data_IF_196753405700
#
_entry.id   IF_196753405700
#
_cell.length_a   1.000
_cell.length_b   1.000
_cell.length_c   1.000
_cell.angle_alpha   90.00
_cell.angle_beta   90.00
_cell.angle_gamma   90.00
#
_symmetry.space_group_name_H-M   'P 1'
#
loop_
_entity.id
_entity.type
_entity.pdbx_description
1 polymer ?
#
# COMPACT_ATOMS: atom_id res chain seq x y z
N UNK A 1 8.82 31.66 -10.92
CA UNK A 1 8.25 30.57 -11.08
C UNK A 1 8.04 30.03 -9.50
N UNK A 2 9.18 29.71 -8.23
CA UNK A 2 8.87 29.45 -7.49
C UNK A 2 8.29 29.77 -6.59
N UNK A 3 7.72 31.16 -6.57
CA UNK A 3 7.10 32.20 -5.46
C UNK A 3 5.29 31.57 -5.92
N UNK A 4 5.22 31.68 -7.51
CA UNK A 4 3.76 30.88 -7.89
C UNK A 4 3.10 29.50 -7.23
N UNK A 5 4.63 28.68 -7.24
CA UNK A 5 4.40 27.40 -6.65
C UNK A 5 3.87 27.36 -5.44
N UNK A 6 4.61 28.27 -4.94
CA UNK A 6 4.22 27.85 -3.16
C UNK A 6 3.15 28.89 -2.93
N UNK A 7 2.36 29.60 -3.30
CA UNK A 7 0.50 30.25 -3.48
C UNK A 7 0.10 29.06 -3.64
N UNK A 8 0.09 28.65 -4.22
CA UNK A 8 -0.40 27.61 -4.86
C UNK A 8 -0.69 26.33 -3.81
N UNK A 9 0.54 26.00 -3.39
CA UNK A 9 0.56 24.62 -2.13
C UNK A 9 0.06 25.15 -1.12
N UNK A 10 0.13 26.53 -0.76
CA UNK A 10 -0.35 27.47 0.41
C UNK A 10 -1.88 27.65 0.50
N UNK A 11 -2.88 27.80 -0.54
CA UNK A 11 -4.09 27.81 -0.78
C UNK A 11 -4.65 26.28 -0.84
N UNK A 12 -4.05 25.52 -1.26
CA UNK A 12 -3.93 24.19 -1.23
C UNK A 12 -4.47 23.62 0.29
N UNK A 13 -3.67 24.38 1.29
CA UNK A 13 -3.83 23.92 2.48
C UNK A 13 -5.01 24.74 3.48
N UNK A 14 -5.12 25.55 2.24
CA UNK A 14 -6.24 27.16 3.30
C UNK A 14 -7.80 26.30 3.80
N UNK A 15 -8.35 25.11 1.61
CA UNK A 15 -9.54 25.13 1.53
C UNK A 15 -9.91 23.63 2.50
N UNK A 16 -9.32 23.35 3.67
CA UNK A 16 -9.59 21.98 3.72
C UNK A 16 -10.26 22.16 5.40
N UNK A 17 -10.75 23.40 5.38
CA UNK A 17 -11.92 23.31 6.92
C UNK A 17 -13.16 23.05 6.54
N UNK A 18 -13.47 22.35 6.06
CA UNK A 18 -15.02 21.62 5.72
C UNK A 18 -15.09 20.66 6.94
N UNK A 19 -16.72 21.28 7.80
CA UNK A 19 -17.15 19.85 9.02
C UNK A 19 -16.89 18.63 8.38
N UNK A 20 -16.49 17.44 7.98
CA UNK A 20 -16.61 16.28 7.59
C UNK A 20 -17.30 15.33 8.60
N UNK A 21 -18.59 14.45 7.94
CA UNK A 21 -18.81 13.53 8.83
C UNK A 21 -18.09 12.47 8.32
N UNK A 22 -18.04 11.49 9.15
CA UNK A 22 -16.97 10.85 9.06
C UNK A 22 -16.66 9.21 9.09
N UNK A 23 -15.89 8.18 7.95
CA UNK A 23 -16.10 7.37 7.85
C UNK A 23 -15.42 6.51 7.06
N UNK A 24 -15.25 4.99 7.37
CA UNK A 24 -13.80 4.57 6.88
C UNK A 24 -14.65 3.01 5.64
N UNK A 25 -13.33 2.71 5.00
CA UNK A 25 -13.58 1.19 3.82
C UNK A 25 -14.43 0.53 4.65
N UNK A 26 -15.28 -0.42 3.77
CA UNK A 26 -15.27 -1.30 4.51
C UNK A 26 -14.38 -3.01 5.04
N UNK A 27 -14.80 -3.41 6.32
CA UNK A 27 -14.21 -3.86 7.03
C UNK A 27 -12.85 -2.65 7.41
N UNK A 28 -12.36 -1.04 7.23
CA UNK A 28 -11.44 -0.51 8.08
C UNK A 28 -9.99 -1.17 6.79
N UNK A 29 -10.62 -1.65 5.65
CA UNK A 29 -9.36 -2.38 4.97
C UNK A 29 -9.44 -2.14 3.39
N UNK A 30 -8.41 -1.49 2.59
CA UNK A 30 -8.27 -1.51 1.47
C UNK A 30 -7.10 -2.10 0.61
N UNK A 31 -7.29 -2.39 -0.93
CA UNK A 31 -6.16 -3.20 -1.05
C UNK A 31 -4.71 -2.31 -1.19
N UNK A 32 -4.68 -0.61 -0.57
CA UNK A 32 -3.22 -0.22 -0.82
C UNK A 32 -3.16 -0.48 0.87
N UNK A 33 -1.72 -1.08 0.91
CA UNK A 33 -1.29 -1.63 2.24
C UNK A 33 0.17 -0.45 2.32
N UNK A 34 -0.40 0.18 3.76
CA UNK A 34 1.21 0.89 3.99
C UNK A 34 2.58 0.35 4.05
N UNK A 35 3.42 0.47 3.99
CA UNK A 35 4.81 0.03 3.45
C UNK A 35 5.29 -0.74 2.13
N UNK A 36 4.23 -0.99 1.68
CA UNK A 36 4.42 -1.87 0.70
C UNK A 36 5.31 -0.82 -0.73
N UNK A 37 5.50 0.12 -0.93
CA UNK A 37 6.17 1.51 -1.54
C UNK A 37 7.45 1.96 -0.72
N UNK A 38 7.83 3.08 -1.71
CA UNK A 38 9.25 4.10 -1.51
C UNK A 38 10.01 3.43 -0.82
N UNK A 39 10.67 2.34 -1.37
CA UNK A 39 12.37 1.97 -0.71
C UNK A 39 12.80 1.48 -2.28
N UNK A 40 14.20 0.81 -1.35
CA UNK A 40 14.45 0.65 -2.83
C UNK A 40 14.32 -0.88 -3.34
N UNK A 41 13.40 -1.21 -2.53
CA UNK A 41 12.76 -3.12 -3.39
C UNK A 41 11.71 -2.43 -4.54
N UNK A 42 10.85 -1.20 -4.47
CA UNK A 42 9.65 -1.28 -4.95
C UNK A 42 10.02 0.41 -5.95
N UNK A 43 11.38 0.15 -6.35
CA UNK A 43 11.75 0.72 -7.17
C UNK A 43 11.27 0.58 -8.73
N UNK A 44 10.58 1.54 -9.41
CA UNK A 44 10.16 1.26 -10.82
C UNK A 44 11.47 0.46 -11.82
N UNK A 45 11.76 -0.71 -12.30
CA UNK A 45 12.75 -0.91 -13.25
C UNK A 45 12.85 0.11 -14.12
N UNK A 46 14.22 0.77 -14.55
CA UNK A 46 14.81 1.49 -15.47
C UNK A 46 15.21 0.72 -16.62
N UNK A 47 15.03 -0.08 -16.49
CA UNK A 47 16.13 -1.12 -17.54
C UNK A 47 15.20 -2.28 -18.26
N UNK A 48 15.02 -2.83 -19.08
CA UNK A 48 14.62 -4.06 -19.56
C UNK A 48 14.99 -5.25 -18.71
N UNK A 49 14.26 -6.37 -18.93
CA UNK A 49 14.79 -7.38 -17.58
C UNK A 49 13.26 -7.80 -16.90
N UNK A 50 13.42 -8.88 -16.18
CA UNK A 50 12.88 -9.36 -15.01
C UNK A 50 13.24 -9.22 -13.70
N UNK A 51 11.58 -9.01 -12.98
CA UNK A 51 11.67 -8.41 -11.53
C UNK A 51 10.93 -9.93 -10.93
N UNK A 52 11.30 -10.64 -9.88
CA UNK A 52 10.79 -11.29 -9.44
C UNK A 52 10.61 -10.89 -7.53
N UNK A 53 10.00 -11.14 -6.82
CA UNK A 53 9.45 -10.02 -5.81
C UNK A 53 8.41 -10.81 -4.89
N UNK A 54 9.26 -11.86 -4.03
CA UNK A 54 8.99 -12.23 -2.60
C UNK A 54 8.10 -11.42 -1.70
N UNK A 55 7.26 -10.83 -0.92
CA UNK A 55 7.03 -10.07 -0.15
C UNK A 55 6.08 -10.84 0.64
N UNK A 56 6.66 -10.78 1.91
CA UNK A 56 5.88 -10.96 3.63
C UNK A 56 5.85 -9.99 3.92
N UNK A 57 4.17 -9.72 4.90
CA UNK A 57 4.16 -8.97 5.65
C UNK A 57 3.01 -9.84 6.49
N UNK A 58 3.09 -9.15 8.30
CA UNK A 58 2.88 -9.33 9.26
C UNK A 58 2.77 -8.01 9.83
N UNK A 59 0.85 -8.21 10.29
CA UNK A 59 0.61 -7.30 10.59
C UNK A 59 -0.57 -7.36 11.80
N UNK A 60 -0.48 -6.96 13.21
CA UNK A 60 -0.95 -7.31 14.23
C UNK A 60 -1.62 -6.41 14.77
N UNK A 61 -3.35 -6.01 14.70
CA UNK A 61 -3.50 -4.66 14.80
C UNK A 61 -4.89 -4.41 16.04
N UNK A 62 -5.37 -3.46 16.79
CA UNK A 62 -6.54 -3.80 17.48
C UNK A 62 -7.49 -2.72 17.05
N UNK A 63 -8.62 -2.44 17.39
CA UNK A 63 -9.84 -1.06 17.55
C UNK A 63 -10.17 -1.35 18.68
N UNK A 64 -10.11 -0.25 19.31
CA UNK A 64 -11.10 0.32 20.93
C UNK A 64 -12.45 0.35 20.35
N UNK A 65 -13.30 -0.68 21.38
CA UNK A 65 -14.90 -0.66 20.92
C UNK A 65 -15.47 0.15 21.39
N UNK A 66 -14.91 1.82 21.82
CA UNK A 66 -15.70 2.82 21.70
C UNK A 66 -16.52 3.38 20.32
N UNK A 67 -16.32 2.41 19.20
CA UNK A 67 -16.94 2.85 17.93
C UNK A 67 -17.24 1.56 17.32
N UNK A 68 -18.16 1.73 16.35
CA UNK A 68 -18.12 0.64 15.22
C UNK A 68 -17.67 0.93 13.89
N UNK A 69 -17.35 -0.81 13.28
CA UNK A 69 -16.92 -0.56 12.19
C UNK A 69 -17.61 -1.64 11.23
N UNK A 70 -18.26 -1.08 10.04
CA UNK A 70 -18.67 -1.66 9.05
C UNK A 70 -17.40 -3.13 8.49
N UNK A 71 -17.83 -4.81 8.73
CA UNK A 71 -16.92 -5.60 8.58
C UNK A 71 -17.93 -6.60 7.54
N UNK A 72 -17.63 -6.98 6.44
CA UNK A 72 -18.61 -7.65 5.67
C UNK A 72 -19.95 -7.53 5.34
N UNK A 73 -20.49 -6.79 5.68
CA UNK A 73 -21.92 -5.83 5.86
C UNK A 73 -22.33 -6.09 7.40
N UNK A 74 -21.48 -6.66 8.06
CA UNK A 74 -22.27 -6.43 10.06
C UNK A 74 -21.30 -5.33 10.04
N UNK A 75 -21.59 -4.92 11.89
CA UNK A 75 -20.79 -3.91 12.14
C UNK A 75 -20.15 -4.52 13.64
N UNK A 76 -19.52 -4.17 13.69
CA UNK A 76 -18.56 -4.56 14.78
C UNK A 76 -18.23 -3.51 15.67
N UNK A 77 -18.39 -4.06 16.92
CA UNK A 77 -17.47 -3.44 17.76
C UNK A 77 -15.83 -3.60 18.84
N UNK A 78 -15.13 -2.98 18.65
CA UNK A 78 -13.97 -4.06 18.85
C UNK A 78 -13.36 -5.35 18.29
N UNK A 79 -12.26 -5.08 17.77
CA UNK A 79 -11.55 -5.84 17.04
C UNK A 79 -10.43 -6.22 16.82
N UNK A 80 -9.74 -7.62 16.99
CA UNK A 80 -8.47 -7.85 16.82
C UNK A 80 -8.10 -8.56 15.91
N UNK A 81 -7.24 -8.24 15.00
CA UNK A 81 -7.30 -8.76 13.49
C UNK A 81 -5.66 -9.36 13.42
N UNK A 82 -5.18 -10.26 12.91
CA UNK A 82 -3.99 -10.93 12.87
C UNK A 82 -3.96 -10.88 11.55
N UNK A 83 -2.57 -10.91 10.71
CA UNK A 83 -2.73 -11.13 9.56
C UNK A 83 -1.17 -11.47 8.92
N UNK A 84 -0.69 -12.53 8.34
CA UNK A 84 0.47 -13.02 7.25
C UNK A 84 0.12 -13.09 6.02
N UNK A 85 0.87 -12.55 5.42
CA UNK A 85 0.98 -12.85 4.14
C UNK A 85 1.88 -12.86 3.69
N UNK A 86 2.08 -13.54 2.10
CA UNK A 86 3.12 -14.20 1.52
C UNK A 86 2.90 -13.67 -0.14
N UNK A 87 3.19 -12.54 -0.71
CA UNK A 87 2.75 -12.22 -2.10
C UNK A 87 4.21 -12.57 -2.86
N UNK A 88 3.98 -12.82 -4.19
CA UNK A 88 4.78 -13.31 -5.45
C UNK A 88 4.37 -12.01 -6.11
N UNK A 89 5.45 -10.94 -6.80
CA UNK A 89 5.38 -10.21 -7.84
C UNK A 89 6.46 -10.95 -8.88
N UNK A 90 5.73 -10.83 -9.86
CA UNK A 90 6.38 -11.07 -11.42
C UNK A 90 5.97 -9.48 -12.06
N UNK A 91 7.56 -8.90 -12.41
CA UNK A 91 7.38 -7.90 -13.46
C UNK A 91 8.21 -7.93 -14.48
N UNK A 92 7.55 -7.43 -15.62
CA UNK A 92 8.78 -7.86 -17.19
C UNK A 92 8.73 -6.26 -17.46
N UNK A 93 10.17 -5.71 -17.72
CA UNK A 93 10.35 -4.53 -18.57
C UNK A 93 10.79 -4.66 -19.80
N UNK A 94 10.22 -3.51 -20.91
CA UNK A 94 10.21 -4.49 -22.23
C UNK A 94 11.09 -3.58 -22.74
N UNK A 95 11.80 -3.90 -23.54
CA UNK A 95 12.96 -3.16 -24.75
C UNK A 95 12.37 -1.57 -25.12
N UNK A 96 11.50 -2.12 -25.75
CA UNK A 96 10.97 -0.87 -26.04
C UNK A 96 10.11 0.03 -24.85
N UNK A 97 10.67 1.42 -25.82
CA UNK A 97 10.48 2.49 -24.79
C UNK A 97 9.15 3.45 -25.29
N UNK A 98 8.61 3.52 -24.26
CA UNK A 98 7.27 4.59 -24.03
C UNK A 98 7.27 6.09 -23.73
N UNK A 99 7.19 6.52 -25.00
CA UNK A 99 7.22 8.69 -24.31
C UNK A 99 8.67 8.59 -23.61
N UNK A 100 9.86 7.93 -24.17
CA UNK A 100 10.74 7.75 -23.75
C UNK A 100 11.69 7.05 -22.42
N UNK A 101 10.17 6.20 -21.72
CA UNK A 101 10.10 5.47 -20.56
C UNK A 101 10.45 4.62 -20.86
N UNK A 102 11.01 3.44 -20.08
CA UNK A 102 10.89 1.95 -19.66
C UNK A 102 9.23 1.43 -19.54
N UNK A 103 8.82 0.96 -20.67
CA UNK A 103 7.27 -0.02 -20.51
C UNK A 103 7.97 -1.06 -19.40
N UNK A 104 7.10 -1.04 -18.71
CA UNK A 104 6.85 -2.64 -17.57
C UNK A 104 5.44 -2.86 -17.24
N UNK A 105 4.97 -4.40 -17.25
CA UNK A 105 3.75 -4.26 -17.00
C UNK A 105 3.99 -5.94 -15.87
N UNK A 106 3.34 -5.74 -14.99
CA UNK A 106 3.71 -7.19 -13.94
C UNK A 106 2.47 -7.33 -13.09
N UNK A 107 1.92 -8.67 -12.06
CA UNK A 107 1.20 -9.09 -11.71
C UNK A 107 1.88 -9.38 -9.98
N UNK A 108 0.94 -9.14 -8.84
CA UNK A 108 1.38 -9.30 -7.94
C UNK A 108 -0.29 -10.78 -7.29
N UNK A 109 0.42 -11.58 -6.72
CA UNK A 109 -0.27 -12.66 -6.27
C UNK A 109 -0.27 -13.11 -4.82
N UNK A 110 -1.78 -12.79 -4.10
CA UNK A 110 -1.24 -12.31 -2.62
C UNK A 110 -2.16 -14.03 -2.07
N UNK A 111 -0.62 -14.55 -1.57
CA UNK A 111 -1.29 -15.37 -0.27
C UNK A 111 -1.73 -14.99 1.12
N UNK A 112 -2.61 -14.97 1.94
CA UNK A 112 -3.15 -14.69 3.25
C UNK A 112 -3.34 -15.58 3.90
N UNK A 113 -3.33 -15.23 5.27
CA UNK A 113 -3.98 -15.99 5.78
C UNK A 113 -4.61 -14.98 7.53
N UNK A 114 -6.00 -14.86 7.84
CA UNK A 114 -6.10 -13.69 8.35
C UNK A 114 -7.01 -14.17 9.57
N UNK A 115 -6.59 -14.11 10.73
CA UNK A 115 -7.62 -14.19 12.06
C UNK A 115 -8.21 -13.01 12.42
N UNK A 116 -9.13 -13.05 13.06
CA UNK A 116 -10.21 -11.74 12.98
C UNK A 116 -10.70 -12.18 14.87
N UNK A 117 -10.98 -11.22 15.50
CA UNK A 117 -11.76 -11.72 16.79
C UNK A 117 -12.89 -10.50 16.64
N UNK A 118 -13.90 -10.68 17.11
CA UNK A 118 -14.54 -8.86 17.59
C UNK A 118 -15.79 -9.65 17.99
N UNK A 119 -16.55 -8.15 17.93
CA UNK A 119 -17.99 -7.97 18.61
C UNK A 119 -19.32 -7.86 18.01
N UNK A 120 -20.29 -8.58 17.80
CA UNK A 120 -21.52 -8.03 17.03
C UNK A 120 -22.49 -7.76 17.64
N UNK A 121 -22.99 -6.77 18.15
CA UNK A 121 -24.10 -6.69 19.13
C UNK A 121 -23.57 -7.30 20.77
N UNK A 122 -23.96 -8.39 20.91
CA UNK A 122 -24.01 -9.45 22.56
C UNK A 122 -22.95 -10.33 22.37
N UNK A 123 -22.49 -10.52 21.09
CA UNK A 123 -21.64 -11.81 20.54
C UNK A 123 -20.38 -11.74 20.26
N UNK A 124 -19.04 -12.33 21.06
CA UNK A 124 -18.01 -12.28 20.41
C UNK A 124 -17.88 -13.36 19.32
N UNK A 125 -17.41 -13.14 18.12
CA UNK A 125 -17.16 -14.11 17.39
C UNK A 125 -15.58 -14.05 17.23
N UNK A 126 -15.57 -15.17 16.08
CA UNK A 126 -13.72 -15.36 15.98
C UNK A 126 -14.15 -16.27 14.56
N UNK A 127 -13.09 -15.35 13.96
CA UNK A 127 -13.23 -15.98 12.55
C UNK A 127 -11.68 -16.20 11.62
N UNK A 128 -11.32 -17.17 10.94
CA UNK A 128 -10.40 -17.16 10.67
C UNK A 128 -10.24 -18.08 9.02
N UNK A 129 -9.39 -17.26 8.32
CA UNK A 129 -9.46 -17.62 6.69
C UNK A 129 -8.08 -17.66 6.28
N UNK A 130 -7.85 -18.65 5.25
CA UNK A 130 -6.38 -18.41 4.49
C UNK A 130 -6.88 -19.15 3.18
N UNK A 131 -5.44 -18.48 2.24
CA UNK A 131 -5.68 -18.58 0.40
C UNK A 131 -5.42 -17.75 -0.56
N UNK A 132 -5.56 -17.85 -1.52
CA UNK A 132 -5.16 -16.23 -2.54
C UNK A 132 -6.60 -15.47 -2.13
N UNK A 133 -6.14 -14.07 -2.01
CA UNK A 133 -6.37 -13.19 -1.75
C UNK A 133 -6.67 -12.55 -3.27
N UNK A 134 -7.45 -10.98 -3.33
CA UNK A 134 -7.53 -10.04 -4.63
C UNK A 134 -5.86 -10.08 -5.19
N UNK A 135 -6.19 -10.51 -6.48
CA UNK A 135 -4.45 -10.20 -6.92
C UNK A 135 -4.85 -8.59 -7.60
N UNK A 136 -3.17 -8.19 -7.62
CA UNK A 136 -3.11 -7.17 -8.19
C UNK A 136 -2.40 -6.89 -9.88
N UNK A 137 -3.37 -6.48 -10.51
CA UNK A 137 -2.67 -6.62 -12.33
C UNK A 137 -2.14 -5.29 -12.22
N UNK A 138 -0.71 -5.15 -12.47
CA UNK A 138 0.26 -3.71 -13.02
C UNK A 138 0.30 -3.42 -14.92
N UNK A 139 -0.82 -3.48 -15.42
CA UNK A 139 -0.71 -3.39 -16.66
C UNK A 139 0.40 -2.56 -17.89
N UNK A 140 0.42 -1.28 -16.93
CA UNK A 140 1.73 -0.14 -17.27
C UNK A 140 2.39 0.41 -15.88
N UNK A 141 3.53 0.30 -16.32
CA UNK A 141 4.39 1.25 -14.94
C UNK A 141 5.23 1.88 -16.30
N UNK A 142 5.44 3.19 -16.51
CA UNK A 142 6.14 3.69 -17.11
C UNK A 142 7.43 4.45 -16.37
N UNK A 143 8.86 4.26 -16.38
CA UNK A 143 10.09 5.07 -15.54
C UNK A 143 10.52 5.81 -16.54
N UNK A 144 10.84 6.99 -15.56
CA UNK A 144 12.00 7.63 -16.40
C UNK A 144 13.26 7.91 -15.81
N UNK A 145 14.48 7.81 -16.27
CA UNK A 145 15.38 8.34 -15.34
C UNK A 145 16.25 9.36 -15.82
N UNK A 146 16.93 10.03 -15.24
CA UNK A 146 17.29 11.32 -15.78
C UNK A 146 18.52 11.93 -14.33
N UNK A 147 20.02 11.55 -14.82
CA UNK A 147 20.81 11.72 -13.47
C UNK A 147 20.65 10.86 -11.75
N UNK A 148 20.30 11.87 -11.11
CA UNK A 148 20.07 10.93 -9.99
C UNK A 148 18.74 10.82 -9.48
N UNK A 149 17.68 11.05 -10.49
CA UNK A 149 16.41 11.21 -10.26
C UNK A 149 15.76 10.15 -11.20
N UNK A 150 14.50 9.37 -10.84
CA UNK A 150 14.23 8.60 -11.50
C UNK A 150 12.22 9.18 -10.65
N UNK A 151 11.80 8.87 -12.06
CA UNK A 151 10.09 9.14 -11.94
C UNK A 151 9.35 8.44 -12.75
N UNK A 152 8.10 7.58 -11.98
CA UNK A 152 7.30 6.75 -12.56
C UNK A 152 5.59 6.96 -12.29
N UNK A 153 5.17 6.55 -13.43
CA UNK A 153 3.80 6.25 -13.06
C UNK A 153 3.40 4.99 -13.38
N UNK A 154 2.22 4.38 -12.56
CA UNK A 154 2.14 3.22 -13.05
C UNK A 154 0.03 3.23 -12.32
N UNK A 155 -0.03 2.03 -13.00
CA UNK A 155 -1.77 1.93 -12.82
C UNK A 155 -2.16 0.93 -12.03
N UNK A 156 -2.04 0.34 -11.10
CA UNK A 156 -2.74 -0.75 -10.17
C UNK A 156 -3.75 -1.64 -10.73
N UNK A 157 -4.83 -2.71 -10.81
CA UNK A 157 -5.42 -2.33 -11.03
C UNK A 157 -6.08 -3.99 -9.95
N UNK A 158 -6.51 -3.76 -9.05
CA UNK A 158 -7.18 -5.15 -8.15
C UNK A 158 -8.29 -5.64 -8.44
N UNK A 159 -8.12 -7.15 -8.54
CA UNK A 159 -9.78 -7.69 -9.08
C UNK A 159 -10.04 -8.64 -7.99
N UNK A 160 -11.52 -8.65 -8.03
CA UNK A 160 -11.78 -9.88 -6.62
C UNK A 160 -11.78 -10.81 -6.70
N UNK A 161 -10.63 -11.31 -6.52
CA UNK A 161 -10.37 -12.74 -6.76
C UNK A 161 -10.46 -14.03 -5.40
N UNK A 162 -10.53 -13.03 -4.43
CA UNK A 162 -10.35 -13.44 -3.01
C UNK A 162 -11.74 -13.91 -2.73
N UNK A 163 -11.60 -15.45 -2.04
CA UNK A 163 -13.17 -15.55 -1.37
C UNK A 163 -14.02 -14.96 -0.19
N UNK A 164 -15.19 -13.99 -1.24
CA UNK A 164 -16.05 -13.17 0.13
C UNK A 164 -17.56 -13.77 1.10
N UNK A 165 -17.57 -13.57 1.48
CA UNK A 165 -18.88 -14.15 1.94
C UNK A 165 -19.53 -12.83 2.77
N UNK A 166 -20.78 -12.12 2.94
CA UNK A 166 -21.85 -11.72 3.41
C UNK A 166 -21.67 -12.01 5.16
N UNK A 167 -21.17 -11.44 6.41
CA UNK A 167 -21.58 -11.66 7.81
C UNK A 167 -20.28 -12.30 8.78
N UNK A 168 -19.35 -12.65 7.32
CA UNK A 168 -18.36 -13.46 8.03
C UNK A 168 -16.99 -11.91 8.72
N UNK A 169 -16.63 -12.24 9.65
CA UNK A 169 -15.57 -11.19 9.74
C UNK A 169 -14.16 -10.95 9.30
N UNK A 170 -14.08 -12.03 8.58
CA UNK A 170 -12.33 -12.45 7.70
C UNK A 170 -13.02 -12.92 6.82
N UNK A 171 -12.55 -12.02 5.76
CA UNK A 171 -12.87 -12.43 3.99
C UNK A 171 -11.04 -12.29 2.99
N UNK A 172 -10.88 -13.14 2.63
CA UNK A 172 -9.76 -12.71 1.52
C UNK A 172 -9.36 -12.07 0.78
N UNK A 173 -10.66 -11.88 -0.05
CA UNK A 173 -11.49 -10.29 -1.01
C UNK A 173 -12.25 -9.32 -0.39
N UNK A 174 -12.20 -8.30 -1.18
CA UNK A 174 -12.99 -7.04 -0.73
C UNK A 174 -14.26 -7.17 -1.78
N UNK A 175 -14.23 -8.12 -2.69
CA UNK A 175 -15.60 -8.00 -3.57
C UNK A 175 -16.09 -6.88 -4.41
N UNK A 176 -15.30 -5.94 -4.51
CA UNK A 176 -14.89 -4.90 -5.64
C UNK A 176 -13.38 -4.66 -6.75
N UNK A 177 -13.86 -3.98 -7.36
CA UNK A 177 -12.31 -3.48 -8.37
C UNK A 177 -11.92 -2.02 -7.45
N UNK A 178 -10.51 -2.40 -8.01
CA UNK A 178 -9.87 -0.95 -7.42
C UNK A 178 -8.72 -0.83 -8.52
N UNK A 179 -9.05 0.47 -8.77
CA UNK A 179 -7.72 1.22 -9.57
C UNK A 179 -7.34 2.31 -8.85
N UNK A 180 -5.90 2.16 -9.17
CA UNK A 180 -4.95 2.74 -8.17
C UNK A 180 -3.72 3.61 -9.01
N UNK A 181 -4.26 4.42 -9.80
CA UNK A 181 -3.41 5.25 -10.28
C UNK A 181 -2.33 6.20 -9.52
N UNK A 182 -1.02 5.69 -9.45
CA UNK A 182 0.37 6.29 -8.53
C UNK A 182 1.32 6.87 -9.49
N UNK A 183 1.99 8.15 -8.83
CA UNK A 183 3.27 8.54 -9.03
C UNK A 183 4.44 8.20 -7.94
N UNK A 184 5.48 7.91 -8.69
CA UNK A 184 6.77 7.14 -7.85
C UNK A 184 7.83 8.47 -8.37
N UNK A 185 8.84 8.85 -7.24
CA UNK A 185 9.47 9.46 -7.57
C UNK A 185 10.58 9.47 -6.57
N UNK A 186 12.12 9.01 -7.00
CA UNK A 186 13.28 8.50 -6.45
C UNK A 186 14.44 9.61 -6.43
N UNK A 187 15.35 9.82 -5.56
CA UNK A 187 16.81 10.68 -5.56
C UNK A 187 17.79 9.78 -5.19
N UNK A 188 18.80 8.95 -6.34
CA UNK A 188 19.54 8.42 -5.50
C UNK A 188 21.10 9.09 -5.44
N UNK A 189 21.58 9.55 -4.89
CA UNK A 189 23.29 10.15 -4.96
C UNK A 189 24.22 9.54 -4.82
N UNK A 190 25.21 8.42 -6.17
CA UNK A 190 25.69 6.91 -5.14
C UNK A 190 27.36 8.25 -4.96
N UNK A 191 27.16 9.03 -5.39
CA UNK A 191 28.46 10.07 -4.27
C UNK A 191 28.25 10.09 -2.26
N UNK A 192 27.66 10.27 -2.24
CA UNK A 192 27.13 10.41 -0.79
C UNK A 192 26.56 9.14 -0.12
N UNK A 193 26.24 8.09 -1.00
CA UNK A 193 25.06 6.83 -0.44
C UNK A 193 23.31 7.78 -0.32
N UNK A 194 23.66 9.33 -0.49
CA UNK A 194 21.92 9.20 -0.05
C UNK A 194 20.99 8.81 -1.10
N UNK A 195 19.73 8.35 -0.12
CA UNK A 195 18.67 7.87 -0.90
C UNK A 195 17.42 8.37 -0.57
N UNK A 196 16.29 9.42 -0.93
CA UNK A 196 15.16 9.34 -0.33
C UNK A 196 14.54 8.78 -2.20
N UNK A 197 13.16 8.52 -1.43
CA UNK A 197 12.04 8.45 -1.99
C UNK A 197 10.52 8.89 -1.47
N UNK A 198 9.49 9.04 -2.63
CA UNK A 198 8.12 9.07 -2.77
C UNK A 198 7.12 8.21 -3.45
N UNK A 199 6.52 7.71 -3.27
CA UNK A 199 5.09 7.16 -3.82
C UNK A 199 4.22 8.04 -3.07
N UNK A 200 2.63 7.88 -4.41
CA UNK A 200 1.66 8.53 -3.51
C UNK A 200 0.90 7.88 -4.51
N UNK A 201 -0.80 7.75 -4.41
CA UNK A 201 -1.93 7.55 -5.57
C UNK A 201 -3.26 7.93 -5.07
N UNK A 202 -4.07 7.60 -5.69
CA UNK A 202 -5.56 7.94 -5.09
C UNK A 202 -6.40 6.20 -5.78
N UNK A 203 -7.29 5.33 -4.93
CA UNK A 203 -7.24 4.62 -4.89
C UNK A 203 -8.89 4.82 -5.68
N UNK A 204 -9.62 4.17 -6.63
CA UNK A 204 -11.11 4.02 -7.41
C UNK A 204 -11.60 3.00 -7.10
N UNK A 205 -12.60 2.85 -5.97
CA UNK A 205 -13.38 2.10 -6.02
C UNK A 205 -14.36 1.37 -6.32
N UNK A 206 -14.85 0.18 -7.08
CA UNK A 206 -15.82 -0.25 -7.17
C UNK A 206 -17.69 -0.67 -6.16
N UNK A 207 -18.45 -0.52 -6.35
CA UNK A 207 -19.12 -1.31 -5.54
C UNK A 207 -19.25 -2.43 -5.26
N UNK A 208 -19.25 -2.94 -3.79
CA UNK A 208 -19.74 -4.34 -3.60
C UNK A 208 -21.37 -4.76 -3.85
N UNK A 209 -21.48 -5.34 -4.77
CA UNK A 209 -22.63 -5.40 -5.11
C UNK A 209 -23.01 -6.51 -3.97
N UNK A 210 -22.96 -7.33 -3.21
CA UNK A 210 -23.44 -8.47 -2.26
C UNK A 210 -23.77 -7.67 -0.54
N UNK A 211 -23.23 -6.45 -0.58
CA UNK A 211 -23.56 -5.28 0.11
C UNK A 211 -24.24 -3.98 -0.17
N UNK A 212 -24.14 -3.39 -1.21
CA UNK A 212 -24.49 -2.37 -2.01
C UNK A 212 -23.53 -1.48 -1.28
N UNK A 213 -22.42 -1.71 -0.93
CA UNK A 213 -21.78 -0.85 -0.33
C UNK A 213 -20.62 -0.54 -1.20
N UNK A 214 -20.39 1.02 -1.30
CA UNK A 214 -19.07 1.47 -2.10
C UNK A 214 -17.99 2.35 -1.19
N UNK A 215 -16.77 1.70 -0.84
CA UNK A 215 -15.80 2.73 -0.23
C UNK A 215 -15.11 3.81 -0.96
N UNK A 216 -15.32 4.41 0.09
CA UNK A 216 -14.66 5.93 -0.85
C UNK A 216 -13.07 5.54 -1.11
N UNK A 217 -12.89 7.11 -1.92
CA UNK A 217 -10.92 6.94 -2.51
C UNK A 217 -10.64 7.27 -1.26
N UNK A 218 -9.22 6.59 -1.52
CA UNK A 218 -8.17 6.55 -0.22
C UNK A 218 -6.96 8.10 -1.27
N UNK A 219 -6.42 8.79 -0.94
CA UNK A 219 -4.81 9.09 -0.64
C UNK A 219 -4.14 8.23 -0.06
N UNK A 220 -3.41 7.84 -0.68
CA UNK A 220 -2.07 7.41 0.09
C UNK A 220 -1.23 8.23 -0.46
N UNK A 221 0.73 7.38 0.23
CA UNK A 221 1.44 8.41 0.47
C UNK A 221 2.80 7.64 0.90
N UNK A 222 3.70 7.47 0.76
CA UNK A 222 4.73 6.89 1.63
C UNK A 222 6.18 7.90 1.04
N UNK A 223 7.16 8.34 1.98
CA UNK A 223 8.07 8.93 1.34
C UNK A 223 9.58 7.87 2.91
N UNK A 224 10.58 7.88 1.68
CA UNK A 224 11.53 7.40 2.29
C UNK A 224 13.14 8.35 2.61
N UNK A 225 13.83 8.06 3.75
CA UNK A 225 15.22 8.26 3.77
C UNK A 225 16.10 7.72 3.82
N UNK A 226 16.92 7.35 3.42
CA UNK A 226 17.98 6.63 3.80
C UNK A 226 19.64 6.81 3.23
N UNK A 227 20.32 5.91 4.25
CA UNK A 227 21.57 6.31 3.82
C UNK A 227 22.16 5.02 3.24
N UNK A 228 22.87 4.73 2.10
CA UNK A 228 23.39 3.56 1.39
C UNK A 228 25.15 3.50 1.67
N UNK A 229 25.84 2.50 2.00
CA UNK A 229 27.03 2.05 2.80
C UNK A 229 27.50 1.10 1.83
N UNK A 230 28.62 1.35 0.46
CA UNK A 230 28.82 -0.02 0.14
C UNK A 230 29.95 -0.45 1.13
N UNK A 231 29.76 -1.52 1.00
CA UNK A 231 30.81 -3.10 1.12
C UNK A 231 31.30 -3.76 0.46
N UNK A 232 31.92 -5.03 1.02
CA UNK A 232 33.21 -5.92 0.12
C UNK A 232 32.07 -6.32 -0.98
N UNK A 233 30.53 -6.91 -0.61
CA UNK A 233 29.64 -8.00 -1.29
C UNK A 233 28.61 -7.22 -1.64
N UNK A 234 28.29 -5.80 -1.45
CA UNK A 234 26.93 -5.18 -2.07
C UNK A 234 26.64 -4.06 -1.16
N UNK A 235 25.96 -3.20 -0.94
CA UNK A 235 25.05 -2.13 -0.47
C UNK A 235 24.83 -2.33 0.79
N UNK A 236 24.95 -1.50 1.77
CA UNK A 236 23.92 -1.64 3.22
C UNK A 236 22.88 -0.43 3.25
N UNK A 237 21.71 -0.39 3.11
CA UNK A 237 21.08 0.91 3.03
C UNK A 237 20.52 0.60 4.79
N UNK A 238 20.31 1.86 5.10
CA UNK A 238 19.25 2.01 6.48
C UNK A 238 18.77 3.19 6.68
N UNK A 239 17.56 3.95 7.13
CA UNK A 239 16.60 4.61 7.02
C UNK A 239 15.17 4.69 7.57
N UNK A 240 14.59 5.60 7.20
CA UNK A 240 13.12 5.91 7.93
C UNK A 240 12.27 5.56 6.88
N UNK A 241 11.48 5.53 6.60
CA UNK A 241 9.62 5.25 6.30
C UNK A 241 8.69 5.43 7.08
N UNK A 242 8.37 6.76 6.08
CA UNK A 242 6.44 7.37 6.64
C UNK A 242 5.49 7.20 5.59
N UNK A 243 4.39 6.77 6.33
CA UNK A 243 3.18 6.72 5.18
C UNK A 243 2.05 7.15 5.87
N UNK A 244 1.27 7.74 4.93
CA UNK A 244 -0.07 8.43 4.79
C UNK A 244 -1.08 7.85 4.21
N UNK A 245 -2.06 7.41 4.99
CA UNK A 245 -3.39 6.87 4.22
C UNK A 245 -4.73 7.70 4.47
N UNK A 246 -4.92 8.26 3.92
CA UNK A 246 -6.27 9.41 3.88
C UNK A 246 -7.52 8.92 3.43
N UNK A 247 -8.50 8.37 3.86
CA UNK A 247 -9.90 8.44 2.64
C UNK A 247 -10.30 10.17 2.67
N UNK A 248 -10.52 10.31 1.19
CA UNK A 248 -10.67 11.76 0.88
C UNK A 248 -12.31 11.67 0.64
N UNK A 249 -12.81 10.62 0.40
CA UNK A 249 -14.21 10.45 -0.26
C UNK A 249 -15.31 9.67 0.89
N UNK A 250 -16.43 10.25 0.94
CA UNK A 250 -17.22 8.99 2.28
C UNK A 250 -17.89 7.81 1.23
N UNK A 251 -17.78 6.82 1.78
CA UNK A 251 -18.35 6.03 1.45
C UNK A 251 -19.85 6.09 0.89
N UNK A 252 -20.62 5.16 0.13
CA UNK A 252 -21.67 5.60 -0.44
C UNK A 252 -22.76 4.12 -0.95
N UNK A 253 -23.46 4.13 -1.29
CA UNK A 253 -24.54 2.92 -1.60
C UNK A 253 -25.86 2.34 -0.71
N UNK A 254 -26.50 1.94 -0.89
CA UNK A 254 -27.70 1.73 0.29
C UNK A 254 -26.97 0.52 1.32
N UNK A 255 -25.68 0.24 1.44
CA UNK A 255 -25.06 -0.81 2.44
C UNK A 255 -24.46 0.47 3.49
N UNK A 256 -24.20 1.38 2.94
CA UNK A 256 -23.47 2.50 3.91
C UNK A 256 -24.60 3.16 4.61
N UNK A 257 -25.08 2.26 5.66
CA UNK A 257 -26.52 2.80 6.27
C UNK A 257 -25.74 3.76 7.91
N UNK A 258 -24.39 3.74 8.01
CA UNK A 258 -23.95 4.32 9.46
C UNK A 258 -22.90 5.93 8.92
N UNK A 259 -23.22 6.28 7.87
CA UNK A 259 -22.41 7.34 7.64
C UNK A 259 -21.62 6.86 6.85
N UNK A 260 -20.82 8.35 5.94
CA UNK A 260 -19.44 7.95 5.15
C UNK A 260 -18.34 7.83 6.36
N UNK A 261 -17.93 6.90 7.01
CA UNK A 261 -16.72 6.55 7.59
C UNK A 261 -15.22 6.84 7.25
N UNK A 262 -14.63 7.65 6.86
CA UNK A 262 -13.42 8.05 6.51
C UNK A 262 -12.59 7.35 7.32
N UNK A 263 -11.69 6.72 6.62
CA UNK A 263 -10.55 5.77 7.55
C UNK A 263 -9.22 6.78 7.35
N UNK A 264 -7.75 6.94 8.33
CA UNK A 264 -6.66 7.42 8.07
C UNK A 264 -6.10 6.66 9.13
N UNK A 265 -4.78 6.33 8.37
CA UNK A 265 -4.00 5.98 9.33
C UNK A 265 -2.57 6.52 8.66
N UNK A 266 -1.76 7.08 9.66
CA UNK A 266 -0.13 7.19 9.63
C UNK A 266 0.89 6.64 10.96
N UNK A 267 1.48 6.51 9.86
CA UNK A 267 2.57 5.53 10.34
C UNK A 267 4.43 6.17 9.79
N UNK A 268 5.34 5.73 10.82
CA UNK A 268 6.65 5.59 10.78
C UNK A 268 7.62 4.97 11.35
N UNK A 269 8.65 4.17 10.60
CA UNK A 269 9.43 3.28 11.34
C UNK A 269 10.80 3.47 10.51
N UNK A 270 11.58 2.39 11.17
CA UNK A 270 13.13 2.31 10.38
C UNK A 270 12.43 1.22 9.38
N UNK A 271 13.76 1.37 8.33
CA UNK A 271 13.95 0.10 6.96
C UNK A 271 15.40 0.14 7.08
N UNK A 272 15.90 -1.05 6.84
CA UNK A 272 17.31 -2.06 6.48
C UNK A 272 17.06 -2.38 5.45
N UNK A 273 18.29 -2.06 4.16
CA UNK A 273 18.49 -2.56 3.07
C UNK A 273 19.63 -3.50 2.68
N UNK A 274 19.68 -4.36 1.78
CA UNK A 274 21.11 -4.88 1.23
C UNK A 274 20.91 -5.34 -0.25
N UNK A 275 21.65 -4.37 -0.85
CA UNK A 275 21.78 -4.86 -2.31
C UNK A 275 23.15 -5.81 -2.57
N UNK A 276 22.41 -6.74 -3.33
CA UNK A 276 23.58 -7.42 -3.66
C UNK A 276 23.94 -8.27 -5.54
N UNK A 277 24.72 -7.35 -5.73
CA UNK A 277 24.83 -7.67 -7.07
C UNK A 277 25.73 -8.72 -7.47
N UNK A 278 24.78 -9.70 -8.04
CA UNK A 278 25.77 -10.98 -8.83
C UNK A 278 26.16 -11.46 -10.23
N UNK A 279 26.60 -9.96 -10.64
CA UNK A 279 27.51 -9.71 -11.49
C UNK A 279 26.46 -10.47 -13.16
N UNK A 280 26.41 -10.87 -13.96
CA UNK A 280 25.68 -11.63 -14.98
C UNK A 280 24.66 -12.42 -14.39
N UNK A 281 24.17 -12.71 -13.07
CA UNK A 281 22.86 -13.06 -12.22
C UNK A 281 22.30 -12.06 -11.88
N UNK A 282 22.27 -11.21 -12.75
CA UNK A 282 21.58 -9.71 -12.07
C UNK A 282 21.75 -9.25 -10.53
N UNK A 283 20.56 -8.72 -10.35
CA UNK A 283 20.79 -7.66 -8.30
C UNK A 283 19.58 -8.67 -7.82
N UNK A 284 20.39 -8.82 -6.17
CA UNK A 284 18.90 -9.13 -5.27
C UNK A 284 19.20 -7.63 -4.77
N UNK A 285 17.98 -7.52 -4.25
CA UNK A 285 17.82 -6.12 -2.95
C UNK A 285 16.62 -7.14 -2.08
N UNK A 286 17.04 -6.61 -0.88
CA UNK A 286 16.44 -7.60 0.43
C UNK A 286 16.11 -6.11 1.32
N UNK A 287 14.58 -6.05 2.12
CA UNK A 287 13.70 -5.06 2.76
C UNK A 287 13.69 -5.87 4.32
N UNK A 288 13.99 -4.91 5.10
CA UNK A 288 13.12 -5.11 6.66
C UNK A 288 12.35 -3.97 7.15
N UNK A 289 11.49 -3.67 7.24
CA UNK A 289 10.69 -2.74 7.37
C UNK A 289 9.85 -2.69 8.47
N UNK A 290 9.55 -2.24 9.54
CA UNK A 290 8.96 -2.15 10.57
C UNK A 290 8.01 -0.84 10.84
N UNK A 291 6.95 -0.63 10.59
CA UNK A 291 5.92 0.75 10.15
C UNK A 291 5.03 0.48 11.48
N UNK A 292 5.23 1.15 12.72
CA UNK A 292 4.14 1.18 13.80
C UNK A 292 3.19 2.78 13.17
N UNK A 293 1.58 2.29 13.54
CA UNK A 293 0.39 3.01 13.21
C UNK A 293 0.72 3.93 14.54
N UNK A 294 0.78 5.39 14.29
CA UNK A 294 1.20 6.54 15.04
C UNK A 294 -0.16 7.10 15.87
N UNK A 295 -0.89 7.31 14.58
CA UNK A 295 -2.42 7.85 14.60
C UNK A 295 -3.25 7.10 13.68
N UNK A 296 -4.70 6.70 14.12
CA UNK A 296 -5.45 5.68 13.37
C UNK A 296 -6.96 6.76 13.64
N UNK A 297 -7.39 6.98 12.42
CA UNK A 297 -8.97 6.82 12.90
C UNK A 297 -9.89 6.00 11.86
N UNK A 298 -11.13 5.93 12.60
CA UNK A 298 -11.93 4.55 12.11
C UNK A 298 -11.26 3.25 11.14
N UNK A 299 -10.17 3.00 11.64
CA UNK A 299 -9.16 1.71 11.16
C UNK A 299 -8.79 0.95 12.69
N UNK A 300 -8.60 -0.22 12.39
CA UNK A 300 -7.75 -0.98 13.33
C UNK A 300 -6.20 -0.17 13.25
N UNK A 301 -5.54 -0.12 14.53
CA UNK A 301 -4.59 0.55 14.73
C UNK A 301 -3.05 -0.93 15.41
N UNK A 302 -2.17 -0.79 14.34
CA UNK A 302 -1.09 -1.81 14.81
C UNK A 302 0.49 -1.42 14.20
N UNK A 303 0.79 -2.62 13.64
CA UNK A 303 2.34 -2.63 13.61
C UNK A 303 2.31 -3.13 11.96
N UNK A 304 2.96 -2.76 10.84
CA UNK A 304 3.45 -3.30 9.24
C UNK A 304 4.95 -4.34 9.75
N UNK A 305 4.56 -5.06 9.84
CA UNK A 305 6.48 -5.59 9.25
C UNK A 305 6.63 -6.31 8.31
N UNK A 306 7.67 -5.79 7.42
CA UNK A 306 8.22 -6.29 6.07
C UNK A 306 8.88 -6.70 6.29
N UNK A 307 9.23 -8.19 5.37
CA UNK A 307 9.97 -8.50 5.16
C UNK A 307 10.27 -8.68 3.29
N UNK A 308 10.89 -7.96 2.51
CA UNK A 308 10.73 -8.00 1.12
C UNK A 308 12.21 -8.17 0.50
N UNK A 309 11.64 -8.81 -0.60
CA UNK A 309 12.97 -9.14 -1.17
C UNK A 309 12.56 -8.72 -3.23
N UNK A 310 13.86 -8.47 -4.08
CA UNK A 310 13.70 -8.90 -5.28
C UNK A 310 14.83 -9.09 -6.12
N UNK A 311 14.60 -9.94 -6.64
CA UNK A 311 15.44 -10.52 -7.78
C UNK A 311 15.22 -9.77 -9.14
N UNK A 312 15.92 -8.70 -9.48
CA UNK A 312 16.37 -8.09 -10.83
C UNK A 312 17.28 -8.93 -12.14
N UNK A 313 16.98 -9.52 -13.17
CA UNK A 313 17.72 -10.27 -14.07
C UNK A 313 17.01 -10.14 -15.56
#
# INVERSE_FOLDING_TARGET
MFKLLFFILLSFCLYLQIPVTVSAEEGGAGHYLPGSAATLVDVAPSESGWVIQPLFLFYDAEFDGSRTLPVGGVVSTGLDVSVSSFTIGVIHSFETKVMGATYSAGVYLPFVSMDVAGTVGDFSLTDSVSGLSDIAIIPAVLAWKTGSWQFDVSFPIYAPTGDYEVGQLANLGLNYWTVDPTFGMEYNNPKTGFNAALHTGVTFNTENSDTDYKSGSVLHAEISAQQLIPTKIGVFGFGVNAFLYEQITDDSGEGATHGGFRGRSLGVGPVLDFVLPTGKNGTFIFELKWLPELDTKNKVQGDFIWFKAAWQF
#
